data_IF_844053318598
#
_entry.id   IF_844053318598
#
_cell.length_a   1.000
_cell.length_b   1.000
_cell.length_c   1.000
_cell.angle_alpha   90.00
_cell.angle_beta   90.00
_cell.angle_gamma   90.00
#
_symmetry.space_group_name_H-M   'P 1'
#
loop_
_entity.id
_entity.type
_entity.pdbx_description
1 polymer ?
#
# COMPACT_ATOMS: atom_id res chain seq x y z
N UNK A 1 -46.17 -35.04 -46.77
CA UNK A 1 -47.85 -34.32 -47.04
C UNK A 1 -48.05 -33.56 -45.68
N UNK A 2 -47.27 -31.88 -45.95
CA UNK A 2 -48.05 -30.73 -45.93
C UNK A 2 -47.08 -29.86 -45.99
N UNK A 3 -47.68 -29.15 -47.32
CA UNK A 3 -46.71 -28.35 -47.98
C UNK A 3 -47.50 -26.72 -47.24
N UNK A 4 -46.77 -25.37 -47.79
CA UNK A 4 -47.11 -24.46 -47.97
C UNK A 4 -48.39 -23.30 -46.84
N UNK A 5 -46.83 -22.49 -46.52
CA UNK A 5 -47.33 -21.08 -46.40
C UNK A 5 -48.27 -20.17 -46.21
N UNK A 6 -48.08 -18.95 -44.73
CA UNK A 6 -49.22 -17.90 -44.90
C UNK A 6 -47.89 -17.15 -44.53
N UNK A 7 -47.28 -16.30 -44.89
CA UNK A 7 -46.69 -15.27 -44.50
C UNK A 7 -48.21 -13.85 -44.10
N UNK A 8 -47.41 -13.43 -43.00
CA UNK A 8 -48.68 -12.61 -42.21
C UNK A 8 -47.97 -10.83 -42.54
N UNK A 9 -48.66 -10.03 -42.76
CA UNK A 9 -48.11 -8.47 -43.09
C UNK A 9 -46.97 -8.23 -42.78
N UNK A 10 -46.22 -7.68 -42.79
CA UNK A 10 -45.26 -6.54 -43.12
C UNK A 10 -45.60 -5.56 -42.42
N UNK A 11 -45.01 -5.23 -40.90
CA UNK A 11 -45.38 -4.32 -39.77
C UNK A 11 -44.43 -2.89 -40.73
N UNK A 12 -44.80 -1.94 -41.02
CA UNK A 12 -44.48 -0.54 -41.58
C UNK A 12 -43.94 -0.54 -40.54
N UNK A 13 -42.46 -0.21 -40.71
CA UNK A 13 -41.11 0.45 -40.00
C UNK A 13 -41.17 2.00 -40.40
N UNK A 14 -41.63 2.44 -38.86
CA UNK A 14 -42.06 3.54 -38.27
C UNK A 14 -40.30 4.12 -38.73
N UNK A 15 -40.21 5.04 -39.59
CA UNK A 15 -38.47 5.56 -39.43
C UNK A 15 -38.82 6.78 -38.44
N UNK A 16 -37.92 6.72 -37.61
CA UNK A 16 -37.87 7.51 -36.23
C UNK A 16 -36.81 8.41 -37.07
N UNK A 17 -37.08 9.58 -37.28
CA UNK A 17 -36.86 10.95 -38.33
C UNK A 17 -35.78 11.37 -37.06
N UNK A 18 -34.49 10.83 -36.75
CA UNK A 18 -33.58 11.36 -35.86
C UNK A 18 -32.96 12.74 -36.15
N UNK A 19 -33.72 13.52 -35.60
CA UNK A 19 -33.23 15.27 -35.49
C UNK A 19 -31.44 14.98 -35.44
N UNK A 20 -30.94 15.18 -36.45
CA UNK A 20 -29.09 15.57 -36.25
C UNK A 20 -29.12 17.04 -35.41
N UNK A 21 -29.17 16.49 -34.02
CA UNK A 21 -28.86 18.20 -33.64
C UNK A 21 -27.40 18.72 -34.02
N UNK A 22 -27.37 20.11 -33.92
CA UNK A 22 -26.06 20.64 -34.54
C UNK A 22 -25.08 20.23 -33.91
N UNK A 23 -23.70 19.74 -34.39
CA UNK A 23 -22.54 19.69 -34.35
C UNK A 23 -22.06 21.03 -33.65
N UNK A 24 -22.02 21.25 -32.15
CA UNK A 24 -21.69 22.26 -31.42
C UNK A 24 -19.87 21.28 -30.80
N UNK A 25 -19.00 21.63 -31.74
CA UNK A 25 -17.78 21.53 -31.39
C UNK A 25 -17.38 21.86 -30.07
N UNK A 26 -17.76 21.05 -29.05
CA UNK A 26 -17.45 20.97 -27.55
C UNK A 26 -15.76 21.63 -27.41
N UNK A 27 -15.26 22.84 -26.60
CA UNK A 27 -14.27 23.22 -26.20
C UNK A 27 -13.27 22.06 -25.29
N UNK A 28 -12.22 21.62 -25.06
CA UNK A 28 -11.30 21.21 -24.23
C UNK A 28 -11.70 21.39 -22.66
N UNK A 29 -12.16 22.64 -22.09
CA UNK A 29 -12.59 22.82 -20.95
C UNK A 29 -14.13 22.04 -20.69
N UNK A 30 -14.72 22.02 -21.33
CA UNK A 30 -16.10 21.68 -22.04
C UNK A 30 -16.11 20.01 -22.09
N UNK A 31 -15.01 19.56 -22.38
CA UNK A 31 -14.74 17.80 -22.08
C UNK A 31 -14.42 17.69 -20.95
N UNK A 32 -13.82 18.35 -20.67
CA UNK A 32 -13.03 18.13 -19.00
C UNK A 32 -14.04 18.39 -18.19
N UNK A 33 -14.72 19.06 -18.40
CA UNK A 33 -16.17 19.30 -17.30
C UNK A 33 -17.37 17.66 -17.07
N UNK A 34 -17.33 17.68 -18.42
CA UNK A 34 -18.02 16.60 -19.22
C UNK A 34 -17.24 15.23 -18.17
N UNK A 35 -16.37 15.01 -18.54
CA UNK A 35 -15.01 13.77 -17.48
C UNK A 35 -15.47 13.81 -16.18
N UNK A 36 -15.50 15.37 -15.41
CA UNK A 36 -15.22 15.70 -14.02
C UNK A 36 -16.33 15.30 -13.52
N UNK A 37 -17.76 15.84 -14.18
CA UNK A 37 -18.90 15.23 -13.61
C UNK A 37 -19.57 13.94 -14.21
N UNK A 38 -18.86 13.14 -14.71
CA UNK A 38 -19.00 11.58 -14.89
C UNK A 38 -18.87 10.51 -14.23
N UNK A 39 -17.83 11.24 -13.51
CA UNK A 39 -17.19 10.17 -12.27
C UNK A 39 -17.85 10.04 -10.87
N UNK A 40 -19.49 10.44 -10.86
CA UNK A 40 -20.63 10.59 -10.11
C UNK A 40 -20.90 8.93 -10.58
N UNK A 41 -19.97 8.14 -9.64
CA UNK A 41 -19.99 6.89 -9.44
C UNK A 41 -21.00 6.26 -9.31
N UNK A 42 -22.15 5.77 -10.05
CA UNK A 42 -23.41 5.18 -9.88
C UNK A 42 -22.80 4.29 -8.54
N UNK A 43 -23.80 4.15 -7.89
CA UNK A 43 -23.28 3.10 -6.42
C UNK A 43 -23.29 1.61 -7.09
N UNK A 44 -21.99 1.06 -7.51
CA UNK A 44 -21.54 -0.22 -7.56
C UNK A 44 -21.96 -0.73 -5.31
N UNK A 45 -23.19 -1.23 -5.41
CA UNK A 45 -22.88 -1.82 -4.14
C UNK A 45 -22.72 -3.26 -4.08
N UNK A 46 -21.57 -3.06 -3.33
CA UNK A 46 -20.46 -4.45 -2.85
C UNK A 46 -21.36 -5.22 -1.87
N UNK A 47 -22.77 -5.80 -2.49
CA UNK A 47 -23.49 -6.14 -1.50
C UNK A 47 -22.95 -7.31 -0.56
N UNK A 48 -22.33 -7.41 0.71
CA UNK A 48 -22.03 -8.35 1.49
C UNK A 48 -20.34 -8.57 1.81
N UNK A 49 -19.62 -7.21 2.06
CA UNK A 49 -18.88 -7.17 2.92
C UNK A 49 -19.88 -6.93 4.47
N UNK A 50 -19.50 -7.74 4.93
CA UNK A 50 -19.93 -7.95 6.79
C UNK A 50 -19.81 -6.76 7.39
N UNK A 51 -20.49 -5.76 7.87
CA UNK A 51 -20.33 -4.62 8.52
C UNK A 51 -19.25 -4.91 9.49
N UNK A 52 -17.83 -4.41 8.98
CA UNK A 52 -16.86 -4.31 10.14
C UNK A 52 -17.19 -2.90 10.44
N UNK A 53 -18.00 -2.69 11.95
CA UNK A 53 -18.11 -2.13 13.19
C UNK A 53 -16.48 -1.58 14.04
N UNK A 54 -16.24 -0.68 13.09
CA UNK A 54 -14.75 -0.11 13.72
C UNK A 54 -15.55 0.78 14.49
N UNK A 55 -15.56 0.69 15.64
CA UNK A 55 -15.64 1.75 16.81
C UNK A 55 -15.37 3.30 16.04
N UNK A 56 -16.16 4.26 15.78
CA UNK A 56 -15.16 5.75 15.53
C UNK A 56 -14.20 6.80 16.92
N UNK A 57 -13.56 7.17 17.03
CA UNK A 57 -13.35 8.41 17.61
C UNK A 57 -12.60 8.95 16.62
N UNK A 58 -13.52 10.20 15.99
CA UNK A 58 -13.40 11.33 15.26
C UNK A 58 -12.73 11.90 15.92
N UNK A 59 -11.39 12.83 15.09
CA UNK A 59 -11.47 14.03 14.78
C UNK A 59 -11.26 14.49 13.76
N UNK A 60 -11.88 15.73 12.71
CA UNK A 60 -11.42 15.95 11.31
C UNK A 60 -10.21 16.77 11.53
N UNK A 61 -8.79 16.27 10.60
CA UNK A 61 -7.99 17.21 10.04
C UNK A 61 -7.64 16.97 8.57
N UNK A 62 -8.60 17.58 7.94
CA UNK A 62 -8.01 17.15 6.58
C UNK A 62 -7.25 18.33 6.05
N UNK A 63 -6.06 18.10 6.39
CA UNK A 63 -4.61 18.58 6.15
C UNK A 63 -4.57 18.37 4.60
N UNK A 64 -5.02 19.17 3.55
CA UNK A 64 -4.70 19.13 2.06
C UNK A 64 -3.28 19.43 1.91
N UNK A 65 -1.95 18.54 2.09
CA UNK A 65 -1.07 19.03 1.84
C UNK A 65 -0.84 18.38 0.43
N UNK A 66 -1.03 19.44 -0.98
CA UNK A 66 -0.82 18.99 -2.23
C UNK A 66 0.46 19.37 -2.44
N UNK A 67 1.64 18.79 -2.44
CA UNK A 67 2.82 18.97 -2.47
C UNK A 67 3.48 19.31 -3.47
N UNK A 68 2.38 19.74 -4.80
CA UNK A 68 2.57 20.02 -5.99
C UNK A 68 2.48 21.45 -6.01
N UNK A 69 1.90 22.19 -5.36
CA UNK A 69 1.87 23.62 -5.44
C UNK A 69 2.87 24.51 -4.61
N UNK A 70 3.73 23.91 -3.74
CA UNK A 70 4.68 24.48 -3.37
C UNK A 70 6.09 24.44 -3.91
N UNK A 71 6.38 23.34 -5.03
CA UNK A 71 7.36 23.80 -5.78
C UNK A 71 7.37 25.36 -6.67
N UNK A 72 5.99 25.49 -7.13
CA UNK A 72 5.89 26.93 -8.00
C UNK A 72 6.03 28.46 -6.98
N UNK A 73 6.10 28.20 -5.58
CA UNK A 73 5.86 29.18 -4.84
C UNK A 73 7.11 30.04 -4.48
N UNK A 74 8.38 28.80 -4.53
CA UNK A 74 9.71 29.05 -3.78
C UNK A 74 10.77 29.63 -5.14
N UNK A 75 9.88 29.94 -6.38
CA UNK A 75 11.10 31.05 -7.17
C UNK A 75 10.29 32.42 -6.69
N UNK A 76 9.68 32.56 -6.17
CA UNK A 76 8.76 34.16 -5.98
C UNK A 76 8.98 35.13 -4.94
N UNK A 77 9.81 34.51 -3.80
CA UNK A 77 9.95 35.52 -2.47
C UNK A 77 11.47 35.52 -1.68
N UNK A 78 11.88 35.98 -2.13
CA UNK A 78 12.94 36.55 -1.08
C UNK A 78 14.16 37.62 -1.78
N UNK A 79 13.47 39.28 -1.37
CA UNK A 79 14.21 39.93 -1.90
C UNK A 79 14.13 40.86 -0.51
N UNK A 80 15.38 41.17 -0.04
CA UNK A 80 15.53 41.97 0.81
C UNK A 80 17.13 41.74 1.86
N UNK A 81 18.06 42.22 0.69
CA UNK A 81 19.38 43.10 1.53
C UNK A 81 20.57 42.33 2.49
N UNK A 82 21.05 41.80 1.42
CA UNK A 82 22.84 41.61 1.45
C UNK A 82 23.37 42.17 0.15
N UNK A 83 24.07 42.84 -0.20
CA UNK A 83 24.98 43.34 -1.52
C UNK A 83 25.84 42.63 -2.14
N UNK A 84 25.83 41.24 -2.05
CA UNK A 84 27.89 40.32 -2.21
C UNK A 84 27.80 39.16 -2.17
N UNK A 85 26.26 38.35 -2.33
CA UNK A 85 25.97 36.84 -2.43
C UNK A 85 25.00 36.95 -3.31
N UNK A 86 25.21 36.76 -4.80
CA UNK A 86 24.43 36.65 -5.95
C UNK A 86 25.04 34.92 -5.25
N UNK A 87 23.66 34.68 -5.32
CA UNK A 87 22.57 33.09 -5.39
C UNK A 87 22.47 32.75 -6.93
N UNK A 88 23.88 32.08 -7.43
CA UNK A 88 24.36 31.94 -8.51
C UNK A 88 22.79 30.34 -8.81
N UNK A 89 22.22 30.43 -9.64
CA UNK A 89 20.75 29.83 -10.20
C UNK A 89 21.75 28.48 -9.87
N UNK A 90 20.75 27.69 -8.87
CA UNK A 90 21.08 26.05 -8.65
C UNK A 90 20.74 25.63 -10.09
N UNK A 91 21.75 25.75 -10.77
CA UNK A 91 22.19 24.74 -11.94
C UNK A 91 22.55 23.45 -11.63
N UNK A 92 21.96 22.76 -11.81
CA UNK A 92 22.72 21.08 -11.57
C UNK A 92 23.84 20.55 -12.58
N UNK A 93 24.89 20.82 -11.26
CA UNK A 93 26.80 20.57 -12.01
C UNK A 93 26.71 19.20 -11.97
N UNK A 94 27.49 18.72 -12.60
CA UNK A 94 28.40 17.27 -12.39
C UNK A 94 29.68 17.47 -11.64
N UNK A 95 30.13 18.65 -11.16
CA UNK A 95 30.93 18.96 -10.70
C UNK A 95 31.08 18.98 -9.33
N UNK A 96 31.75 17.60 -9.02
CA UNK A 96 32.44 16.97 -7.34
C UNK A 96 32.67 18.25 -6.90
N UNK A 97 33.68 19.41 -7.29
CA UNK A 97 34.66 20.24 -6.62
C UNK A 97 34.41 20.80 -5.19
N UNK A 98 35.35 20.53 -4.54
CA UNK A 98 34.95 21.18 -2.81
C UNK A 98 34.48 20.05 -1.92
N UNK A 99 33.65 19.06 -2.69
CA UNK A 99 32.87 17.63 -1.81
C UNK A 99 34.03 16.98 -1.51
N UNK A 100 34.08 16.49 -0.23
CA UNK A 100 34.70 15.28 0.78
C UNK A 100 34.44 13.56 -0.26
N UNK A 101 35.57 13.41 -1.31
CA UNK A 101 35.49 11.98 -1.74
C UNK A 101 35.45 11.19 -0.26
N UNK A 102 34.55 9.94 -0.56
CA UNK A 102 34.74 9.06 0.22
C UNK A 102 34.74 8.02 -0.51
N UNK A 103 35.95 6.95 -0.20
CA UNK A 103 35.74 5.89 -1.20
C UNK A 103 34.66 4.73 -0.71
N UNK A 104 34.02 3.68 -1.41
CA UNK A 104 33.27 2.90 -1.03
C UNK A 104 34.33 1.53 -1.19
N UNK A 105 34.57 0.95 -0.18
CA UNK A 105 36.00 0.03 0.24
C UNK A 105 35.01 -1.24 1.09
N UNK A 106 33.55 -1.34 0.98
CA UNK A 106 32.82 -2.34 1.40
C UNK A 106 32.38 -3.16 -0.01
N UNK A 107 32.20 -4.79 0.54
CA UNK A 107 31.51 -5.55 -0.34
C UNK A 107 30.37 -6.21 0.01
N UNK A 108 29.51 -5.60 -1.19
CA UNK A 108 28.23 -5.60 -1.31
C UNK A 108 27.86 -7.36 -1.07
N UNK A 109 26.81 -7.36 -1.04
CA UNK A 109 26.14 -9.13 -0.42
C UNK A 109 25.50 -9.22 0.40
N UNK A 110 24.85 -10.73 0.72
CA UNK A 110 24.45 -11.02 1.90
C UNK A 110 25.60 -10.97 2.91
N UNK A 111 24.73 -10.19 4.21
CA UNK A 111 26.03 -10.70 5.38
C UNK A 111 26.00 -11.91 6.07
N UNK A 112 25.47 -12.83 5.88
CA UNK A 112 24.72 -13.77 6.42
C UNK A 112 25.37 -15.43 5.32
N UNK A 113 25.52 -16.47 6.22
CA UNK A 113 25.52 -17.36 5.12
C UNK A 113 24.16 -17.51 4.24
N UNK A 114 24.54 -18.32 3.21
CA UNK A 114 23.25 -18.50 2.14
C UNK A 114 22.46 -19.75 3.04
N UNK A 115 21.39 -19.19 3.20
CA UNK A 115 19.57 -20.02 4.05
C UNK A 115 19.85 -21.17 3.71
N UNK A 116 20.12 -21.22 2.52
CA UNK A 116 19.63 -23.18 1.56
C UNK A 116 19.31 -22.98 0.45
N UNK A 117 18.95 -23.86 -0.70
CA UNK A 117 18.77 -24.01 -2.09
C UNK A 117 17.26 -23.42 -2.36
N UNK A 118 16.35 -23.57 -1.47
CA UNK A 118 15.02 -23.60 -1.57
C UNK A 118 14.58 -22.20 -1.70
N UNK A 119 13.42 -22.08 -2.14
CA UNK A 119 13.25 -20.39 -1.64
C UNK A 119 12.32 -20.11 -0.96
N UNK A 120 11.74 -21.39 -0.07
CA UNK A 120 11.61 -21.30 1.57
C UNK A 120 12.47 -20.65 2.49
N UNK A 121 13.82 -21.13 2.38
CA UNK A 121 14.96 -20.80 3.00
C UNK A 121 14.95 -19.49 3.00
N UNK A 122 14.93 -18.79 1.79
CA UNK A 122 15.29 -17.11 1.15
C UNK A 122 13.78 -16.52 1.99
N UNK A 123 12.47 -17.11 2.15
CA UNK A 123 11.70 -16.59 2.62
C UNK A 123 11.75 -16.37 3.70
N UNK A 124 12.22 -17.69 4.87
CA UNK A 124 12.48 -17.70 6.37
C UNK A 124 13.41 -16.70 6.87
N UNK A 125 14.11 -16.59 5.68
CA UNK A 125 15.59 -15.25 6.54
C UNK A 125 14.90 -13.78 6.39
N UNK A 126 13.52 -13.49 5.61
CA UNK A 126 12.84 -12.30 6.24
C UNK A 126 11.84 -12.40 7.28
N UNK A 127 11.40 -13.72 7.06
CA UNK A 127 10.00 -14.50 7.97
C UNK A 127 10.72 -15.29 9.20
N UNK A 128 11.27 -14.77 9.78
CA UNK A 128 11.86 -15.89 11.06
C UNK A 128 10.97 -16.02 12.29
N UNK A 129 11.26 -16.85 12.84
CA UNK A 129 10.69 -17.07 14.25
C UNK A 129 10.06 -15.88 15.34
N UNK A 130 10.58 -15.06 15.25
CA UNK A 130 10.67 -14.06 15.91
C UNK A 130 9.54 -12.76 15.19
N UNK A 131 9.40 -12.58 14.00
CA UNK A 131 8.43 -12.53 13.51
C UNK A 131 6.86 -12.98 13.25
N UNK A 132 6.88 -14.24 13.22
CA UNK A 132 5.99 -15.12 13.19
C UNK A 132 5.16 -15.39 14.14
N UNK A 133 6.18 -15.33 15.52
CA UNK A 133 5.66 -15.57 17.01
C UNK A 133 4.85 -14.72 17.23
N UNK A 134 5.24 -13.27 16.45
CA UNK A 134 5.10 -12.00 17.13
C UNK A 134 3.45 -11.86 16.39
N UNK A 135 3.45 -12.26 15.08
CA UNK A 135 2.12 -12.26 13.90
C UNK A 135 1.21 -13.25 14.76
N UNK A 136 1.40 -14.61 15.23
CA UNK A 136 0.56 -15.34 15.72
C UNK A 136 0.02 -14.88 16.97
N UNK A 137 1.19 -14.34 18.31
CA UNK A 137 0.88 -13.92 19.42
C UNK A 137 -0.10 -12.85 19.45
N UNK A 138 -0.25 -11.97 18.52
CA UNK A 138 -0.89 -10.41 18.16
C UNK A 138 -2.45 -11.01 17.49
N UNK A 139 -2.57 -11.80 16.51
CA UNK A 139 -3.80 -12.22 16.00
C UNK A 139 -4.86 -13.14 16.89
N UNK A 140 -3.83 -13.81 17.86
CA UNK A 140 -4.38 -14.60 18.93
C UNK A 140 -5.13 -13.71 19.71
N UNK A 141 -4.27 -13.03 20.59
CA UNK A 141 -4.84 -12.17 21.30
C UNK A 141 -5.97 -11.28 20.97
N UNK A 142 -6.18 -10.48 19.45
CA UNK A 142 -7.07 -9.96 18.83
C UNK A 142 -8.28 -10.98 18.71
N UNK A 143 -8.37 -11.80 18.27
CA UNK A 143 -9.44 -12.82 18.00
C UNK A 143 -9.91 -13.07 19.71
N UNK A 144 -9.32 -13.24 20.64
CA UNK A 144 -9.83 -13.27 21.83
C UNK A 144 -10.82 -11.07 22.51
N UNK A 145 -10.11 -10.75 21.82
CA UNK A 145 -10.89 -9.17 21.95
C UNK A 145 -12.37 -9.42 21.01
N UNK A 146 -12.62 -9.84 20.19
CA UNK A 146 -12.99 -9.88 19.32
C UNK A 146 -14.30 -10.39 19.26
N UNK A 147 -13.61 -11.92 20.25
CA UNK A 147 -15.10 -12.49 20.79
C UNK A 147 -16.02 -12.02 22.27
N UNK A 148 -15.01 -11.21 22.90
CA UNK A 148 -15.21 -10.72 24.19
C UNK A 148 -16.26 -9.43 23.80
N UNK A 149 -16.15 -9.19 22.66
CA UNK A 149 -16.74 -7.98 22.65
C UNK A 149 -18.26 -8.51 21.59
N UNK A 150 -18.18 -9.52 20.94
CA UNK A 150 -19.37 -10.32 20.51
C UNK A 150 -20.14 -10.97 20.88
N UNK A 151 -20.05 -10.81 22.79
CA UNK A 151 -21.36 -11.16 23.13
C UNK A 151 -22.35 -10.95 22.97
N UNK A 152 -23.62 -12.44 22.36
CA UNK A 152 -25.02 -12.09 21.96
C UNK A 152 -25.43 -12.67 20.66
N UNK A 153 -23.98 -13.08 20.22
CA UNK A 153 -23.91 -13.68 18.54
C UNK A 153 -23.52 -14.80 18.81
N UNK A 154 -24.58 -15.82 19.01
CA UNK A 154 -24.05 -17.67 19.28
C UNK A 154 -24.19 -17.80 18.16
N UNK A 155 -23.98 -17.32 16.43
CA UNK A 155 -23.87 -17.98 14.94
C UNK A 155 -22.56 -16.66 14.25
N UNK A 156 -21.89 -16.29 15.22
CA UNK A 156 -20.99 -15.51 14.71
C UNK A 156 -19.61 -16.43 14.73
N UNK A 157 -19.59 -16.20 13.36
CA UNK A 157 -17.63 -17.11 12.65
C UNK A 157 -16.66 -17.08 13.68
N UNK A 158 -16.70 -15.92 14.45
CA UNK A 158 -15.59 -15.91 15.69
C UNK A 158 -15.42 -16.87 16.31
N UNK A 159 -16.93 -17.03 16.74
CA UNK A 159 -17.25 -18.30 18.26
C UNK A 159 -16.50 -19.74 17.68
N UNK A 160 -16.09 -19.92 16.27
CA UNK A 160 -15.26 -21.00 16.08
C UNK A 160 -13.65 -20.73 16.03
N UNK A 161 -13.02 -19.96 16.40
CA UNK A 161 -11.92 -19.44 16.54
C UNK A 161 -11.28 -20.57 17.16
N UNK A 162 -10.15 -20.86 16.70
CA UNK A 162 -8.60 -21.75 17.33
C UNK A 162 -8.12 -20.55 17.05
N UNK A 163 -6.74 -21.41 18.27
CA UNK A 163 -5.72 -20.41 18.19
C UNK A 163 -4.73 -21.00 17.10
N UNK A 164 -4.06 -19.59 16.18
CA UNK A 164 -3.28 -19.65 14.91
C UNK A 164 -1.66 -20.30 15.65
N UNK A 165 -1.86 -21.40 14.44
CA UNK A 165 -0.71 -21.82 15.17
C UNK A 165 0.65 -20.94 14.02
N UNK A 166 2.13 -21.19 13.81
CA UNK A 166 2.85 -21.07 12.99
C UNK A 166 2.61 -21.79 11.56
N UNK A 167 3.09 -23.25 11.96
CA UNK A 167 2.05 -24.03 10.74
C UNK A 167 0.72 -23.43 9.94
N UNK A 168 -0.16 -23.11 10.36
CA UNK A 168 -1.51 -22.35 10.13
C UNK A 168 -0.97 -21.26 9.61
N UNK A 169 -0.63 -20.10 10.36
CA UNK A 169 0.04 -19.25 9.63
C UNK A 169 0.66 -18.90 8.41
N UNK A 170 1.95 -19.68 7.91
CA UNK A 170 2.89 -19.97 6.99
C UNK A 170 2.01 -20.65 5.83
N UNK A 171 0.97 -21.39 5.88
CA UNK A 171 0.19 -22.15 4.95
C UNK A 171 -0.42 -20.86 4.41
N UNK A 172 -1.57 -19.93 5.25
CA UNK A 172 -2.09 -18.81 5.13
C UNK A 172 -1.46 -17.73 4.03
N UNK A 173 -0.15 -17.68 4.56
CA UNK A 173 0.64 -16.73 3.77
C UNK A 173 0.77 -17.24 2.35
N UNK A 174 1.19 -18.60 2.23
CA UNK A 174 1.64 -19.20 0.79
C UNK A 174 -0.33 -19.15 0.30
N UNK A 175 -1.05 -19.41 0.62
CA UNK A 175 -2.01 -18.95 0.11
C UNK A 175 -2.16 -17.72 -0.64
N UNK A 176 -1.99 -16.63 0.76
CA UNK A 176 -2.28 -15.02 0.12
C UNK A 176 -1.34 -14.80 -0.86
N UNK A 177 0.03 -15.27 -1.00
CA UNK A 177 1.11 -15.13 -1.94
C UNK A 177 0.42 -15.87 -3.43
N UNK A 178 -0.45 -17.40 -3.29
CA UNK A 178 -0.67 -17.39 -4.68
C UNK A 178 -2.08 -16.80 -4.88
N UNK A 179 -2.41 -16.08 -4.52
CA UNK A 179 -3.28 -15.17 -4.81
C UNK A 179 -2.93 -14.38 -5.99
N UNK A 180 -2.08 -13.68 -5.40
CA UNK A 180 -0.78 -13.04 -6.29
C UNK A 180 -0.40 -13.20 -7.66
N UNK A 181 -0.08 -14.89 -7.93
CA UNK A 181 -0.29 -15.22 -8.96
C UNK A 181 -1.13 -15.77 -9.63
N UNK A 182 -2.32 -16.12 -9.10
CA UNK A 182 -3.52 -17.01 -9.86
C UNK A 182 -4.39 -16.03 -9.24
N UNK A 183 -4.88 -14.55 -10.25
CA UNK A 183 -6.40 -13.82 -9.62
C UNK A 183 -7.60 -14.30 -10.08
N UNK A 184 -8.24 -14.50 -9.23
CA UNK A 184 -9.72 -14.94 -9.02
C UNK A 184 -10.35 -13.98 -8.85
N UNK A 185 -11.97 -13.40 -9.30
CA UNK A 185 -12.71 -12.59 -9.18
C UNK A 185 -12.82 -12.46 -7.74
N UNK A 186 -13.33 -13.05 -6.92
CA UNK A 186 -13.30 -12.73 -5.34
C UNK A 186 -12.54 -14.07 -4.86
N UNK A 187 -12.04 -13.47 -3.33
CA UNK A 187 -11.34 -14.43 -2.66
C UNK A 187 -12.37 -15.91 -2.10
N UNK A 188 -13.40 -16.06 -2.40
CA UNK A 188 -14.23 -17.20 -2.08
C UNK A 188 -14.12 -17.72 -3.51
N UNK A 189 -13.79 -17.59 -4.29
CA UNK A 189 -13.30 -18.21 -5.44
C UNK A 189 -12.88 -19.19 -5.71
N UNK A 190 -11.55 -19.01 -4.74
CA UNK A 190 -10.39 -20.07 -4.81
C UNK A 190 -11.13 -21.12 -4.00
N UNK A 191 -12.19 -21.50 -3.38
CA UNK A 191 -12.48 -22.38 -2.69
C UNK A 191 -13.65 -23.15 -3.90
N UNK A 192 -13.88 -22.95 -4.31
CA UNK A 192 -15.52 -23.14 -5.46
C UNK A 192 -14.67 -24.85 -6.09
N UNK A 193 -15.59 -25.09 -6.04
CA UNK A 193 -15.72 -26.69 -6.13
C UNK A 193 -15.71 -26.92 -7.82
N UNK A 194 -16.17 -26.26 -9.00
CA UNK A 194 -16.46 -25.96 -10.09
C UNK A 194 -14.65 -25.87 -10.89
N UNK A 195 -15.21 -26.92 -11.87
CA UNK A 195 -13.82 -27.09 -12.45
C UNK A 195 -13.11 -26.19 -12.94
N UNK A 196 -13.84 -25.04 -13.53
CA UNK A 196 -13.38 -23.61 -14.04
C UNK A 196 -12.44 -22.80 -12.91
N UNK A 197 -12.73 -23.06 -11.60
CA UNK A 197 -12.52 -22.48 -10.60
C UNK A 197 -11.48 -23.46 -9.81
N UNK A 198 -11.07 -24.75 -10.39
CA UNK A 198 -10.23 -25.71 -9.71
C UNK A 198 -8.71 -25.08 -8.92
N UNK A 199 -8.51 -24.75 -7.48
CA UNK A 199 -7.26 -24.92 -6.94
C UNK A 199 -7.03 -25.66 -5.99
N UNK A 200 -5.81 -25.64 -5.01
CA UNK A 200 -5.61 -26.11 -4.17
C UNK A 200 -5.66 -25.69 -2.85
N UNK A 201 -6.43 -24.63 -2.99
CA UNK A 201 -6.65 -24.00 -1.23
C UNK A 201 -7.15 -24.36 -0.84
N UNK A 202 -8.20 -25.28 -1.00
CA UNK A 202 -9.41 -26.54 -0.34
C UNK A 202 -8.90 -27.64 0.32
N UNK A 203 -7.37 -27.55 -0.12
CA UNK A 203 -6.38 -28.87 0.50
C UNK A 203 -5.56 -28.39 1.36
N UNK A 204 -5.65 -27.72 1.74
CA UNK A 204 -4.38 -26.76 2.75
C UNK A 204 -5.19 -26.22 3.85
N UNK A 205 -6.12 -25.33 3.54
CA UNK A 205 -6.87 -24.54 4.47
C UNK A 205 -8.31 -24.29 3.96
N UNK A 206 -9.66 -24.96 5.01
CA UNK A 206 -10.51 -24.21 4.81
C UNK A 206 -10.91 -23.07 4.33
N UNK A 207 -12.25 -22.52 3.55
CA UNK A 207 -12.03 -20.87 3.22
C UNK A 207 -12.76 -20.06 4.24
N UNK A 208 -13.39 -20.65 5.62
CA UNK A 208 -13.71 -20.69 6.58
C UNK A 208 -12.72 -19.84 7.59
N UNK A 209 -12.07 -21.01 7.70
CA UNK A 209 -10.63 -20.87 8.72
C UNK A 209 -9.79 -19.49 7.86
N UNK A 210 -9.58 -19.57 6.66
CA UNK A 210 -8.82 -18.54 5.85
C UNK A 210 -9.35 -17.18 6.15
N UNK A 211 -10.62 -16.78 6.14
CA UNK A 211 -11.50 -15.31 6.14
C UNK A 211 -11.55 -15.29 7.36
N UNK A 212 -11.31 -15.88 8.13
CA UNK A 212 -11.33 -16.02 9.94
C UNK A 212 -10.03 -15.27 10.42
N UNK A 213 -8.71 -16.12 10.15
CA UNK A 213 -7.91 -15.49 10.17
C UNK A 213 -7.49 -14.65 9.26
N UNK A 214 -7.61 -13.89 8.03
CA UNK A 214 -8.09 -12.52 8.05
C UNK A 214 -8.49 -11.42 8.26
N UNK A 215 -9.66 -11.82 8.83
CA UNK A 215 -10.06 -10.82 10.03
C UNK A 215 -9.61 -10.46 11.22
N UNK A 216 -9.03 -11.39 11.73
CA UNK A 216 -8.25 -11.32 12.99
C UNK A 216 -6.77 -10.70 12.73
N UNK A 217 -6.27 -10.94 11.69
CA UNK A 217 -4.84 -10.73 11.71
C UNK A 217 -3.94 -9.59 11.84
N UNK A 218 -3.23 -9.44 12.62
CA UNK A 218 -2.79 -8.43 14.22
C UNK A 218 -1.44 -8.81 14.31
N UNK A 219 -0.51 -7.28 14.28
CA UNK A 219 0.64 -7.20 14.41
C UNK A 219 0.76 -6.26 15.28
N UNK A 220 0.43 -5.57 16.40
CA UNK A 220 0.79 -4.83 17.24
C UNK A 220 -0.61 -4.81 18.69
N UNK A 221 -0.08 -4.51 20.00
CA UNK A 221 -1.45 -4.85 21.15
C UNK A 221 -2.31 -3.42 20.68
N UNK A 222 -3.92 -4.11 20.82
CA UNK A 222 -4.44 -3.08 20.75
C UNK A 222 -4.62 -1.79 22.15
N UNK A 223 -5.17 -0.78 22.23
CA UNK A 223 -4.60 0.11 22.75
C UNK A 223 -5.90 0.17 24.06
N UNK A 224 -5.55 -0.40 25.26
CA UNK A 224 -6.81 -0.39 26.38
C UNK A 224 -7.95 0.77 26.27
N UNK A 225 -8.81 0.93 27.05
CA UNK A 225 -9.25 2.00 27.27
C UNK A 225 -9.63 2.97 28.11
N UNK A 226 -8.34 2.55 28.90
CA UNK A 226 -7.77 3.03 29.77
C UNK A 226 -6.04 3.86 29.82
N UNK A 227 -5.95 3.39 28.80
CA UNK A 227 -4.24 4.09 28.29
C UNK A 227 -4.54 5.68 27.10
N UNK A 228 -3.58 6.01 26.90
CA UNK A 228 -3.41 7.18 25.93
C UNK A 228 -3.23 6.42 24.68
N UNK A 229 -3.72 7.26 24.04
CA UNK A 229 -4.18 6.40 22.36
C UNK A 229 -2.58 7.24 21.79
N UNK A 230 -2.06 6.27 21.13
CA UNK A 230 -0.30 6.48 20.51
C UNK A 230 -0.60 7.74 19.78
N UNK A 231 0.86 8.74 19.94
CA UNK A 231 0.98 9.26 19.28
C UNK A 231 1.59 8.88 17.79
N UNK A 232 2.10 7.72 17.64
CA UNK A 232 2.20 7.21 16.24
C UNK A 232 1.36 6.53 15.54
N UNK A 233 0.75 7.26 14.52
CA UNK A 233 -0.26 7.06 13.97
C UNK A 233 -0.25 5.15 13.34
N UNK A 234 1.36 4.75 13.36
CA UNK A 234 1.51 3.64 12.84
C UNK A 234 1.27 2.59 13.39
N UNK A 235 1.26 2.78 14.80
CA UNK A 235 1.60 1.81 15.72
C UNK A 235 1.07 0.62 16.01
N UNK A 236 -0.17 0.33 14.94
CA UNK A 236 -0.64 -0.96 14.37
C UNK A 236 -0.05 -1.68 13.56
N UNK A 237 1.17 -0.93 12.79
CA UNK A 237 2.01 -1.70 11.96
C UNK A 237 3.65 -1.64 11.84
N UNK A 238 4.06 -0.78 13.00
CA UNK A 238 5.05 -0.42 13.36
C UNK A 238 6.14 -1.50 13.73
N UNK A 239 5.68 -2.48 14.78
CA UNK A 239 6.21 -4.09 14.72
C UNK A 239 6.91 -4.62 13.33
N UNK A 240 5.99 -5.09 12.57
CA UNK A 240 6.45 -5.41 10.82
C UNK A 240 7.19 -4.57 10.24
N UNK A 241 6.95 -2.99 10.41
CA UNK A 241 8.17 -2.29 9.40
C UNK A 241 9.21 -2.59 10.37
N UNK A 242 9.40 -2.14 11.38
CA UNK A 242 11.19 -2.37 12.15
C UNK A 242 11.80 -3.45 11.99
N UNK A 243 10.42 -4.73 12.32
CA UNK A 243 11.12 -5.31 11.99
C UNK A 243 11.69 -6.00 10.42
N UNK A 244 11.51 -5.66 9.43
CA UNK A 244 11.68 -5.80 8.40
C UNK A 244 13.06 -4.62 7.76
N UNK A 245 13.12 -3.67 8.30
CA UNK A 245 14.20 -2.49 8.28
C UNK A 245 15.50 -2.89 9.09
N UNK A 246 14.65 -3.42 10.37
CA UNK A 246 16.40 -3.87 11.37
C UNK A 246 16.71 -5.40 10.73
N UNK A 247 15.97 -5.87 10.28
CA UNK A 247 16.37 -7.48 9.41
C UNK A 247 17.21 -6.94 7.95
N UNK A 248 16.82 -6.04 7.60
CA UNK A 248 17.55 -6.20 6.29
C UNK A 248 19.30 -5.37 6.37
N UNK A 249 19.44 -4.80 7.65
CA UNK A 249 20.03 -3.90 7.91
C UNK A 249 21.56 -5.04 8.30
N UNK A 250 20.49 -6.48 8.79
CA UNK A 250 21.51 -7.38 9.39
C UNK A 250 22.17 -8.72 7.88
N UNK A 251 20.92 -8.32 7.50
CA UNK A 251 21.56 -9.79 5.85
C UNK A 251 21.57 -9.05 4.81
N UNK A 252 22.15 -7.94 4.66
CA UNK A 252 22.16 -7.34 2.86
C UNK A 252 23.19 -6.28 3.17
N UNK A 253 24.55 -5.75 2.71
CA UNK A 253 24.94 -4.96 2.64
C UNK A 253 25.13 -4.30 0.99
N UNK A 254 24.51 -2.88 0.72
CA UNK A 254 24.27 -3.30 -0.46
C UNK A 254 25.97 -2.28 -1.40
N UNK A 255 25.40 -2.66 -2.77
CA UNK A 255 26.55 -1.74 -3.73
C UNK A 255 26.73 -0.25 -3.50
N UNK A 256 26.92 0.69 -4.37
CA UNK A 256 27.51 2.34 -4.22
C UNK A 256 26.57 2.92 -4.34
N UNK A 257 25.78 2.43 -5.17
CA UNK A 257 24.90 3.19 -6.08
C UNK A 257 23.30 2.80 -5.79
N UNK A 258 22.93 3.76 -4.89
CA UNK A 258 21.31 3.97 -4.22
C UNK A 258 19.98 4.29 -4.80
N UNK A 259 19.03 4.20 -4.84
CA UNK A 259 17.99 4.77 -5.47
C UNK A 259 16.80 5.36 -4.01
N UNK A 260 16.40 6.30 -4.11
CA UNK A 260 15.45 6.99 -3.17
C UNK A 260 14.02 7.10 -4.08
N UNK A 261 12.94 6.22 -4.32
CA UNK A 261 11.78 6.68 -4.55
C UNK A 261 10.55 6.68 -3.79
N UNK A 262 9.46 7.33 -4.37
CA UNK A 262 8.13 6.90 -3.72
C UNK A 262 7.51 5.64 -4.83
N UNK A 263 6.98 5.14 -3.66
CA UNK A 263 5.71 4.20 -3.88
C UNK A 263 4.57 4.34 -3.17
N UNK A 264 3.61 3.45 -3.35
CA UNK A 264 2.04 3.52 -2.90
C UNK A 264 1.31 2.57 -3.26
N UNK A 265 1.03 2.32 -2.03
CA UNK A 265 0.44 0.88 -1.57
C UNK A 265 -1.31 1.72 -2.01
N UNK A 266 -2.21 0.99 -2.82
CA UNK A 266 -3.35 1.35 -2.56
C UNK A 266 -4.22 1.35 -1.89
N UNK A 267 -4.98 2.30 -1.40
CA UNK A 267 -5.76 2.18 -0.31
C UNK A 267 -7.02 3.05 -0.39
N UNK A 268 -8.50 2.62 -0.45
CA UNK A 268 -10.06 3.53 -1.13
C UNK A 268 -10.48 3.93 0.81
N UNK A 269 -9.96 3.22 1.69
CA UNK A 269 -10.94 2.68 3.00
C UNK A 269 -10.53 4.20 3.86
N UNK A 270 -11.16 4.29 5.20
CA UNK A 270 -11.15 5.49 5.85
C UNK A 270 -9.53 5.31 6.47
N UNK A 271 -8.58 6.43 6.67
CA UNK A 271 -7.29 6.29 6.85
C UNK A 271 -6.88 7.19 7.13
N UNK A 272 -6.48 7.50 8.49
CA UNK A 272 -5.50 9.71 8.65
C UNK A 272 -4.83 9.78 8.20
N UNK A 273 -3.96 8.82 7.60
CA UNK A 273 -2.84 9.00 6.55
C UNK A 273 -2.81 8.81 5.45
N UNK A 274 -3.38 8.46 4.65
CA UNK A 274 -3.98 8.39 3.16
C UNK A 274 -3.92 9.45 2.61
N UNK A 275 -3.02 9.54 1.41
CA UNK A 275 -2.78 10.28 0.52
C UNK A 275 -3.67 10.63 -1.22
N UNK A 276 -3.51 11.84 -1.36
CA UNK A 276 -4.20 12.38 -2.43
C UNK A 276 -2.79 12.51 -3.66
N UNK A 277 -2.52 11.78 -4.41
CA UNK A 277 -1.56 11.86 -5.52
C UNK A 277 -1.56 12.03 -7.29
N UNK A 278 -2.55 13.46 -7.73
CA UNK A 278 -3.50 13.78 -8.36
C UNK A 278 -2.60 12.76 -10.03
N UNK A 279 -1.34 12.70 -10.26
CA UNK A 279 -0.75 12.51 -11.41
C UNK A 279 -0.28 10.92 -11.24
N UNK A 280 -0.57 10.26 -9.99
CA UNK A 280 -0.41 9.09 -10.14
C UNK A 280 -1.70 8.01 -10.97
N UNK A 281 -1.67 6.98 -11.43
CA UNK A 281 -2.90 6.19 -12.15
C UNK A 281 -3.89 5.90 -10.70
N UNK A 282 -3.33 5.95 -10.11
CA UNK A 282 -3.69 5.36 -9.04
C UNK A 282 -3.94 6.58 -7.58
N UNK A 283 -4.82 7.31 -7.44
CA UNK A 283 -4.49 8.64 -6.75
C UNK A 283 -4.59 8.63 -5.38
N UNK A 284 -5.27 7.14 -4.79
CA UNK A 284 -5.68 7.04 -3.18
C UNK A 284 -5.11 6.14 -2.60
N UNK A 285 -4.18 6.41 -1.18
CA UNK A 285 -3.20 5.43 -0.92
C UNK A 285 -2.01 5.49 0.40
N UNK A 286 -1.70 4.87 0.93
CA UNK A 286 -0.58 4.87 1.61
C UNK A 286 0.98 5.02 1.18
N UNK A 287 1.38 6.47 1.50
CA UNK A 287 2.58 6.83 0.47
C UNK A 287 3.86 6.24 1.19
N UNK A 288 4.87 5.65 0.55
CA UNK A 288 6.40 5.15 0.89
C UNK A 288 6.97 5.69 0.35
N UNK A 289 8.08 6.08 1.17
CA UNK A 289 9.47 6.30 0.56
C UNK A 289 10.31 4.66 0.50
N UNK A 290 10.88 4.63 -0.49
CA UNK A 290 11.61 3.33 -0.34
C UNK A 290 13.28 3.61 -0.27
N UNK A 291 14.37 3.29 0.11
CA UNK A 291 15.66 3.09 -0.09
C UNK A 291 16.05 1.49 -0.88
N UNK A 292 16.73 1.83 -2.09
CA UNK A 292 16.41 0.43 -2.67
C UNK A 292 18.04 0.44 -3.60
N UNK A 293 18.40 -0.58 -3.66
CA UNK A 293 19.76 -0.79 -4.50
C UNK A 293 19.57 -0.53 -6.03
N UNK A 294 20.22 0.15 -6.64
CA UNK A 294 20.40 0.04 -8.16
C UNK A 294 19.47 -1.22 -9.17
N UNK A 295 20.06 -2.31 -8.61
CA UNK A 295 19.72 -3.54 -8.95
C UNK A 295 18.08 -4.44 -8.41
N UNK A 296 17.44 -3.24 -7.11
CA UNK A 296 16.23 -3.12 -7.20
C UNK A 296 15.78 -4.33 -5.49
N UNK A 297 17.22 -4.30 -4.99
CA UNK A 297 16.70 -4.89 -3.35
C UNK A 297 16.31 -3.50 -2.45
N UNK A 298 15.66 -4.08 -1.65
CA UNK A 298 14.80 -2.72 -0.72
C UNK A 298 15.22 -3.26 0.64
N UNK A 299 16.39 -1.43 1.15
CA UNK A 299 16.68 -1.46 2.15
C UNK A 299 16.21 -0.81 3.30
N UNK A 300 15.37 -0.15 2.71
CA UNK A 300 14.64 0.52 4.15
C UNK A 300 13.18 1.32 3.81
N UNK A 301 12.33 1.09 4.25
CA UNK A 301 10.91 1.40 3.84
C UNK A 301 10.58 2.30 5.10
N UNK A 302 10.09 3.77 4.79
CA UNK A 302 9.30 4.57 5.64
C UNK A 302 7.78 5.04 5.44
N UNK A 303 7.11 4.70 5.70
CA UNK A 303 5.84 5.02 5.29
C UNK A 303 5.48 6.58 5.58
N UNK A 304 5.17 7.29 5.03
CA UNK A 304 4.29 8.40 5.34
C UNK A 304 3.33 8.64 6.31
N UNK A 305 3.30 9.21 7.51
CA UNK A 305 2.16 9.03 8.24
C UNK A 305 1.76 10.76 8.51
N UNK A 306 1.68 11.52 7.36
CA UNK A 306 1.41 12.75 7.33
C UNK A 306 1.92 14.13 8.13
N UNK A 307 1.31 14.93 8.51
CA UNK A 307 2.03 16.00 9.45
C UNK A 307 2.71 16.05 10.70
N UNK A 308 2.09 14.78 11.22
CA UNK A 308 2.87 13.98 12.40
C UNK A 308 4.20 13.40 12.27
N UNK A 309 4.88 13.11 11.07
CA UNK A 309 5.95 12.57 10.59
C UNK A 309 6.92 13.23 11.11
N UNK A 310 7.73 12.42 11.88
CA UNK A 310 9.39 13.14 11.86
C UNK A 310 10.04 13.60 10.54
N UNK A 311 9.51 13.05 9.32
CA UNK A 311 10.00 13.93 8.12
C UNK A 311 8.97 14.39 7.55
N UNK A 312 8.12 14.97 8.09
CA UNK A 312 7.22 16.38 7.68
C UNK A 312 7.69 17.45 7.91
N UNK A 313 7.34 18.71 7.11
CA UNK A 313 7.34 20.15 7.57
C UNK A 313 8.54 20.75 6.31
N UNK A 314 8.90 21.95 6.57
CA UNK A 314 9.96 22.39 5.50
C UNK A 314 11.14 21.60 5.29
N UNK A 315 11.12 21.25 3.47
CA UNK A 315 12.67 20.36 3.19
C UNK A 315 12.25 18.84 3.30
N UNK A 316 10.82 18.69 3.17
CA UNK A 316 10.60 17.22 3.75
C UNK A 316 11.25 16.66 3.04
N UNK A 317 11.70 16.72 1.45
CA UNK A 317 12.35 15.83 0.65
C UNK A 317 13.94 15.59 1.32
N UNK A 318 14.16 16.55 2.02
CA UNK A 318 15.57 16.21 2.15
C UNK A 318 15.36 15.64 3.72
N UNK A 319 14.99 15.54 4.24
CA UNK A 319 14.18 14.93 5.50
C UNK A 319 14.27 13.50 5.47
N UNK A 320 13.64 12.95 4.49
CA UNK A 320 13.66 11.66 3.90
C UNK A 320 14.52 11.19 3.45
N UNK A 321 15.32 11.87 2.33
CA UNK A 321 16.44 11.47 2.00
C UNK A 321 17.44 11.44 3.56
N UNK A 322 17.45 12.09 4.41
CA UNK A 322 18.71 11.99 5.54
C UNK A 322 18.27 10.65 6.45
N UNK A 323 16.56 10.65 6.82
CA UNK A 323 16.47 10.18 7.33
C UNK A 323 16.61 8.36 6.83
N UNK A 324 16.36 8.31 5.52
CA UNK A 324 16.52 7.05 4.90
C UNK A 324 18.41 6.41 4.64
N UNK A 325 19.13 7.54 4.24
CA UNK A 325 20.72 7.69 4.33
C UNK A 325 21.07 7.16 5.72
N UNK A 326 20.75 7.42 6.54
CA UNK A 326 21.17 7.48 7.99
C UNK A 326 22.27 6.70 8.32
N UNK A 327 22.26 5.37 7.48
CA UNK A 327 23.14 4.03 7.73
C UNK A 327 24.38 4.37 7.23
N UNK A 328 24.56 5.05 5.76
CA UNK A 328 25.19 4.72 4.87
C UNK A 328 25.81 5.80 4.95
N UNK A 329 25.65 6.86 5.94
CA UNK A 329 26.41 7.95 5.40
C UNK A 329 27.73 7.46 5.81
N UNK A 330 28.61 8.69 5.28
CA UNK A 330 30.30 8.14 5.27
C UNK A 330 31.00 7.04 4.95
N UNK A 331 30.06 6.14 3.96
CA UNK A 331 30.12 4.70 3.74
C UNK A 331 30.92 4.78 1.98
N UNK A 332 31.01 5.93 1.35
CA UNK A 332 30.81 6.15 -0.14
C UNK A 332 30.24 5.70 -0.92
N UNK A 333 28.38 5.42 -0.04
CA UNK A 333 27.83 5.07 -0.89
C UNK A 333 27.04 6.59 -1.70
N UNK A 334 26.19 6.07 -2.59
CA UNK A 334 25.86 7.70 -3.39
C UNK A 334 24.42 6.75 -3.80
N UNK A 335 23.28 8.36 -3.45
CA UNK A 335 22.45 8.17 -3.55
C UNK A 335 21.79 9.00 -4.55
N UNK A 336 21.23 8.70 -5.94
CA UNK A 336 20.56 9.02 -6.88
C UNK A 336 18.78 8.80 -6.31
#
# INVERSE_FOLDING_TARGET
MADLNKAGPSGVKRRKTVKVRNEKNLSVEELMQFLYNSDSDEDYEDSDVDNFEIENVSEDSSGSDTEDDVLQNELNNTVADNPDVQITDNEWTETTSGMKQIPFTKRSGLLVDSPGDSAYDWFRLLFDDELLNMIVLQTNSYAVEVLSTSKGCDRSSISLWKELTISELLIFIGLTFHTGTIQLPSIQDYWKKNRLFSTCFSSYMSRDRYLLIMRCLHFAENVKENEPVPVDRLYKVRPLLDHFNNKMKTVYYPGKYLSLDESMILWKGKLVFKQYLPKKRHKYGVKLYMLTEADSTILDIHIYAGAGDATAGKSHTERVVLHLMRNFFYHGLQAL
#
